data_IF_449037912912
#
_entry.id   IF_449037912912
#
_cell.length_a   1.000
_cell.length_b   1.000
_cell.length_c   1.000
_cell.angle_alpha   90.00
_cell.angle_beta   90.00
_cell.angle_gamma   90.00
#
_symmetry.space_group_name_H-M   'P 1'
#
loop_
_entity.id
_entity.type
_entity.pdbx_description
1 polymer ?
#
# COMPACT_ATOMS: atom_id res chain seq x y z
N UNK A 1 13.06 -5.72 -9.15
CA UNK A 1 12.06 -5.35 -7.84
C UNK A 1 11.90 -7.07 -7.66
N UNK A 2 11.86 -7.22 -5.88
CA UNK A 2 11.47 -8.18 -5.66
C UNK A 2 9.87 -8.35 -5.67
N UNK A 3 9.37 -9.59 -5.25
CA UNK A 3 8.18 -9.92 -5.34
C UNK A 3 7.05 -9.34 -4.29
N UNK A 4 7.47 -9.48 -3.26
CA UNK A 4 6.82 -8.88 -2.10
C UNK A 4 6.95 -7.34 -1.86
N UNK A 5 7.18 -6.69 -2.68
CA UNK A 5 7.54 -5.25 -2.69
C UNK A 5 6.39 -5.52 -4.26
N UNK A 6 6.71 -5.66 -5.19
CA UNK A 6 6.07 -5.83 -6.68
C UNK A 6 4.35 -5.65 -6.08
N UNK A 7 4.40 -6.78 -5.26
CA UNK A 7 2.80 -7.03 -4.62
C UNK A 7 2.48 -5.65 -3.41
N UNK A 8 2.81 -5.02 -2.65
CA UNK A 8 3.19 -4.43 -1.75
C UNK A 8 2.00 -2.88 -2.70
N UNK A 9 2.95 -2.79 -3.94
CA UNK A 9 2.57 -1.41 -4.97
C UNK A 9 1.00 -2.02 -5.79
N UNK A 10 0.86 -3.20 -6.03
CA UNK A 10 -0.48 -4.08 -7.00
C UNK A 10 -1.40 -3.09 -5.86
N UNK A 11 -1.26 -3.85 -4.27
CA UNK A 11 -2.08 -3.67 -3.29
C UNK A 11 -2.57 -2.49 -2.81
N UNK A 12 -1.29 -1.54 -3.17
CA UNK A 12 -1.83 -0.20 -2.53
C UNK A 12 -2.30 0.84 -3.58
N UNK A 13 -2.19 0.60 -4.66
CA UNK A 13 -2.65 1.23 -6.30
C UNK A 13 -3.74 0.72 -6.09
N UNK A 14 -4.30 -0.37 -6.31
CA UNK A 14 -5.61 -0.80 -5.68
C UNK A 14 -6.24 0.19 -4.43
N UNK A 15 -5.69 -0.15 -3.40
CA UNK A 15 -6.48 0.64 -2.15
C UNK A 15 -6.50 2.02 -3.11
N UNK A 16 -5.78 3.10 -3.59
CA UNK A 16 -5.75 4.07 -3.90
C UNK A 16 -7.04 4.39 -4.51
N UNK A 17 -7.29 3.37 -6.03
CA UNK A 17 -7.92 3.36 -6.83
C UNK A 17 -9.79 3.54 -5.72
N UNK A 18 -10.06 2.24 -5.10
CA UNK A 18 -10.88 2.38 -4.55
C UNK A 18 -11.10 3.36 -3.27
N UNK A 19 -10.15 3.69 -2.69
CA UNK A 19 -10.87 5.39 -1.80
C UNK A 19 -10.82 6.04 -2.04
N UNK A 20 -10.58 6.42 -3.60
CA UNK A 20 -10.80 7.59 -4.77
C UNK A 20 -11.80 7.71 -4.91
N UNK A 21 -13.15 6.76 -4.80
CA UNK A 21 -14.03 6.46 -5.20
C UNK A 21 -15.55 6.98 -5.09
N UNK A 22 -16.42 7.16 -5.51
CA UNK A 22 -17.71 7.60 -4.50
C UNK A 22 -18.67 7.02 -4.62
N UNK A 23 -18.90 6.86 -3.03
CA UNK A 23 -20.02 5.59 -2.18
C UNK A 23 -21.45 6.25 -2.62
N UNK A 24 -22.07 6.58 -4.06
CA UNK A 24 -22.69 7.04 -4.81
C UNK A 24 -24.43 5.76 -4.06
N UNK A 25 -24.42 4.72 -4.28
CA UNK A 25 -24.80 3.77 -3.38
C UNK A 25 -24.59 2.74 -2.45
N UNK A 26 -25.45 2.25 -1.81
CA UNK A 26 -24.88 1.01 -0.88
C UNK A 26 -24.35 -0.17 -1.10
N UNK A 27 -24.23 -0.48 -2.31
CA UNK A 27 -23.44 -1.39 -3.14
C UNK A 27 -22.08 -0.79 -3.33
N UNK A 28 -22.01 -0.14 -3.68
CA UNK A 28 -20.50 0.59 -4.07
C UNK A 28 -19.86 0.95 -2.89
N UNK A 29 -20.66 1.27 -1.73
CA UNK A 29 -19.68 2.00 -0.64
C UNK A 29 -19.08 0.59 0.18
N UNK A 30 -20.07 -0.42 0.04
CA UNK A 30 -19.58 -1.78 0.61
C UNK A 30 -18.47 -2.20 -0.31
N UNK A 31 -17.97 -2.30 -1.73
CA UNK A 31 -17.09 -2.45 -2.10
C UNK A 31 -15.87 -1.78 -2.05
N UNK A 32 -16.53 -0.33 -1.85
CA UNK A 32 -14.83 0.64 -1.30
C UNK A 32 -14.74 0.01 0.35
N UNK A 33 -15.55 -0.03 0.62
CA UNK A 33 -15.08 -0.34 2.37
C UNK A 33 -14.56 -1.66 2.44
N UNK A 34 -14.33 -3.04 1.64
CA UNK A 34 -13.79 -4.20 1.74
C UNK A 34 -12.03 -3.97 1.03
N UNK A 35 -12.47 -3.39 -0.16
CA UNK A 35 -11.62 -2.92 -0.82
C UNK A 35 -10.44 -2.04 0.32
N UNK A 36 -10.96 -1.21 0.74
CA UNK A 36 -9.67 -0.90 1.69
C UNK A 36 -9.49 -1.33 3.29
N UNK A 37 -10.22 -2.00 3.44
CA UNK A 37 -9.43 -3.09 4.49
C UNK A 37 -8.88 -4.04 4.15
N UNK A 38 -9.21 -4.77 3.15
CA UNK A 38 -8.14 -5.54 2.31
C UNK A 38 -6.54 -5.08 1.99
N UNK A 39 -6.98 -3.55 1.45
CA UNK A 39 -5.57 -3.32 0.68
C UNK A 39 -4.86 -2.28 1.25
N UNK A 40 -5.77 -1.07 1.73
CA UNK A 40 -4.94 -0.12 2.33
C UNK A 40 -4.83 -0.32 3.72
N UNK A 41 -5.48 -0.64 4.66
CA UNK A 41 -5.51 -1.31 6.35
C UNK A 41 -3.89 -1.78 6.31
N UNK A 42 -3.52 -3.33 5.58
CA UNK A 42 -2.38 -3.75 5.84
C UNK A 42 -1.55 -2.92 5.22
N UNK A 43 -1.19 -1.96 4.76
CA UNK A 43 -0.46 -1.67 3.59
C UNK A 43 0.73 -0.37 4.60
N UNK A 44 0.52 0.05 5.65
CA UNK A 44 1.27 0.79 6.54
C UNK A 44 2.47 -0.30 7.55
N UNK A 45 1.75 -1.31 7.59
CA UNK A 45 2.89 -2.66 8.81
C UNK A 45 3.51 -3.71 7.56
N UNK A 46 3.05 -3.40 6.20
CA UNK A 46 3.60 -4.45 5.09
C UNK A 46 4.80 -3.47 4.85
N UNK A 47 4.70 -2.47 4.71
CA UNK A 47 5.62 -1.37 4.41
C UNK A 47 7.02 -1.07 5.21
N UNK A 48 6.64 -1.33 6.65
CA UNK A 48 7.24 -0.85 7.94
C UNK A 48 8.29 -2.51 7.83
N UNK A 49 7.61 -3.54 7.66
CA UNK A 49 7.90 -5.24 7.23
C UNK A 49 9.04 -5.17 6.30
N UNK A 50 8.94 -4.07 5.19
CA UNK A 50 9.68 -4.43 3.61
C UNK A 50 10.86 -3.76 4.24
N UNK A 51 10.75 -2.73 4.55
CA UNK A 51 11.81 -1.99 4.96
C UNK A 51 12.90 -2.18 5.65
N UNK A 52 12.33 -2.95 6.74
CA UNK A 52 13.05 -3.68 7.61
C UNK A 52 13.71 -5.01 6.99
N UNK A 53 13.21 -5.78 6.21
CA UNK A 53 13.92 -6.70 5.69
C UNK A 53 14.90 -6.48 4.43
N UNK A 54 14.26 -5.01 3.76
CA UNK A 54 15.26 -4.94 2.47
C UNK A 54 16.28 -3.82 3.23
N UNK A 55 16.47 -3.53 4.43
CA UNK A 55 17.55 -2.55 5.22
C UNK A 55 19.12 -2.56 4.84
N UNK A 56 19.52 -3.84 4.28
CA UNK A 56 20.99 -3.62 4.00
C UNK A 56 21.08 -3.47 2.11
N UNK A 57 19.92 -3.65 1.34
CA UNK A 57 19.71 -3.53 -0.03
C UNK A 57 19.15 -2.24 -0.19
N UNK A 58 20.60 -1.43 -0.54
CA UNK A 58 20.44 -0.16 -0.54
C UNK A 58 19.81 0.48 -2.14
N UNK A 59 19.59 -0.41 -2.97
CA UNK A 59 18.64 -0.40 -4.27
C UNK A 59 17.32 -0.57 -3.79
N UNK A 60 16.68 -1.67 -2.62
CA UNK A 60 15.31 -1.71 -2.77
C UNK A 60 15.00 -1.01 -1.40
N UNK A 61 15.48 -0.53 -0.58
CA UNK A 61 15.56 0.66 0.65
C UNK A 61 15.23 1.91 0.45
N UNK A 62 16.04 2.51 -0.70
CA UNK A 62 15.87 3.36 -1.41
C UNK A 62 14.75 3.50 -2.42
N UNK A 63 14.11 2.72 -3.11
CA UNK A 63 12.90 2.40 -4.30
C UNK A 63 11.83 2.39 -2.92
N UNK A 64 11.88 1.58 -1.89
CA UNK A 64 10.49 1.91 -0.98
C UNK A 64 10.37 3.15 -0.24
N UNK A 65 11.33 4.00 0.43
CA UNK A 65 11.50 5.29 0.83
C UNK A 65 11.31 6.69 -0.29
N UNK A 66 11.23 6.17 -1.76
CA UNK A 66 10.57 6.78 -2.73
C UNK A 66 9.10 6.71 -3.08
N UNK A 67 9.25 5.28 -3.01
CA UNK A 67 7.65 4.98 -3.44
C UNK A 67 6.53 5.60 -1.99
N UNK A 68 7.03 5.26 -0.80
CA UNK A 68 6.21 5.42 0.06
C UNK A 68 6.02 7.09 0.53
N UNK A 69 6.90 7.81 -0.23
CA UNK A 69 6.73 9.30 -0.18
C UNK A 69 5.78 9.88 -1.23
N UNK A 70 5.91 9.07 -2.47
CA UNK A 70 4.95 9.20 -3.71
C UNK A 70 3.44 9.13 -3.41
N UNK A 71 3.19 7.87 -2.88
CA UNK A 71 2.20 7.24 -2.75
C UNK A 71 1.31 7.59 -0.76
N UNK A 72 2.22 8.32 -0.69
CA UNK A 72 1.89 8.96 0.45
C UNK A 72 1.51 7.87 1.73
N UNK A 73 2.00 6.89 1.54
CA UNK A 73 2.22 5.43 2.27
C UNK A 73 3.00 5.68 3.49
N UNK A 74 2.45 6.04 4.64
CA UNK A 74 3.06 5.67 5.75
C UNK A 74 3.80 4.65 6.63
N UNK A 75 5.12 4.17 6.76
CA UNK A 75 5.04 2.95 7.52
C UNK A 75 4.79 3.20 8.99
N UNK A 76 4.02 2.00 9.47
CA UNK A 76 3.79 1.24 10.96
C UNK A 76 4.80 2.03 11.58
N UNK A 77 4.59 2.59 13.08
CA UNK A 77 5.45 3.20 13.98
C UNK A 77 5.72 1.64 14.59
#
# INVERSE_FOLDING_TARGET
MPEDVRKLVDDYDTCEHFAGEEPYDADRRHEIEVAVAQFCTPAPARLAKLMQQYRNEAHVSQWLRQYARQADLQPAG
#
